data_IF_394073193461
#
_entry.id   IF_394073193461
#
_cell.length_a   1.000
_cell.length_b   1.000
_cell.length_c   1.000
_cell.angle_alpha   90.00
_cell.angle_beta   90.00
_cell.angle_gamma   90.00
#
_symmetry.space_group_name_H-M   'P 1'
#
loop_
_entity.id
_entity.type
_entity.pdbx_description
1 polymer ?
#
# COMPACT_ATOMS: atom_id res chain seq x y z
N UNK A 1 0.47 -0.76 5.72
CA UNK A 1 0.06 0.30 5.59
C UNK A 1 -0.59 1.63 6.56
N UNK A 2 -0.72 1.53 7.70
CA UNK A 2 -0.89 2.80 8.72
C UNK A 2 0.54 3.24 8.58
N UNK A 3 1.45 2.47 8.95
CA UNK A 3 2.63 3.40 9.34
C UNK A 3 3.56 3.91 8.08
N UNK A 4 3.09 3.41 6.75
CA UNK A 4 3.86 4.18 5.28
C UNK A 4 2.79 5.26 5.48
N UNK A 5 1.76 5.28 5.58
CA UNK A 5 0.49 6.96 5.63
C UNK A 5 0.77 7.81 6.57
N UNK A 6 1.11 7.42 8.43
CA UNK A 6 1.71 8.02 8.61
C UNK A 6 2.68 9.28 8.87
N UNK A 7 3.79 8.57 7.48
CA UNK A 7 5.36 8.27 7.50
C UNK A 7 4.87 9.89 6.20
N UNK A 8 4.51 8.92 5.50
CA UNK A 8 3.77 9.61 4.09
C UNK A 8 2.53 9.29 3.49
N UNK A 9 1.84 10.64 3.77
CA UNK A 9 0.49 10.87 3.69
C UNK A 9 0.16 10.45 1.53
N UNK A 10 0.64 10.80 1.09
CA UNK A 10 0.89 10.82 0.31
C UNK A 10 1.76 9.69 -0.52
N UNK A 11 1.68 8.16 -0.58
CA UNK A 11 3.14 7.88 -1.25
C UNK A 11 2.85 7.30 -2.29
N UNK A 12 3.87 7.42 -3.23
CA UNK A 12 3.34 6.76 -4.66
C UNK A 12 3.39 5.11 -4.81
N UNK A 13 3.01 5.05 -5.72
CA UNK A 13 2.81 3.05 -6.12
C UNK A 13 3.58 2.75 -5.88
N UNK A 14 4.75 2.58 -6.35
CA UNK A 14 6.44 2.14 -5.95
C UNK A 14 6.19 2.10 -4.25
N UNK A 15 6.03 3.40 -3.61
CA UNK A 15 6.29 3.34 -2.22
C UNK A 15 5.31 1.98 -1.47
N UNK A 16 4.19 2.11 -1.86
CA UNK A 16 3.11 1.39 -1.52
C UNK A 16 3.63 -0.30 -1.70
N UNK A 17 3.77 -0.62 -2.91
CA UNK A 17 4.53 -2.13 -3.24
C UNK A 17 5.65 -2.18 -2.13
N UNK A 18 6.67 -1.22 -1.76
CA UNK A 18 7.93 -1.86 -1.36
C UNK A 18 7.54 -1.75 0.21
N UNK A 19 6.91 -1.05 0.50
CA UNK A 19 5.72 -1.14 1.81
C UNK A 19 5.59 -2.72 2.33
N UNK A 20 4.75 -3.24 1.08
CA UNK A 20 3.94 -4.79 1.26
C UNK A 20 5.23 -6.04 1.13
N UNK A 21 6.63 -5.62 0.97
CA UNK A 21 7.39 -6.49 0.59
C UNK A 21 7.72 -8.11 1.64
N UNK A 22 6.99 -7.08 3.29
CA UNK A 22 7.07 -7.96 4.44
C UNK A 22 5.86 -8.58 5.11
N UNK A 23 4.99 -8.36 4.09
CA UNK A 23 3.46 -8.33 4.61
C UNK A 23 3.33 -9.80 3.20
N UNK A 24 3.02 -11.37 3.68
CA UNK A 24 2.60 -11.99 3.07
C UNK A 24 1.18 -12.37 2.26
N UNK A 25 0.08 -12.10 1.32
CA UNK A 25 -0.86 -12.37 0.98
C UNK A 25 -0.74 -13.82 0.25
N UNK A 26 -1.90 -14.22 0.43
CA UNK A 26 -2.06 -15.85 -0.32
C UNK A 26 -3.33 -15.68 -1.23
N UNK A 27 -4.44 -14.84 -1.25
CA UNK A 27 -5.36 -14.92 -2.38
C UNK A 27 -5.14 -14.42 -2.86
N UNK A 28 -5.17 -13.01 -3.06
CA UNK A 28 -5.17 -11.30 -3.58
C UNK A 28 -4.36 -11.38 -5.34
N UNK A 29 -3.45 -11.83 -4.64
CA UNK A 29 -2.12 -11.31 -5.03
C UNK A 29 -1.75 -9.92 -5.32
N UNK A 30 -1.94 -9.11 -3.48
CA UNK A 30 -1.47 -7.85 -3.75
C UNK A 30 -2.01 -6.85 -4.36
N UNK A 31 -2.67 -7.16 -5.68
CA UNK A 31 -3.15 -6.23 -6.54
C UNK A 31 -4.51 -5.46 -5.57
N UNK A 32 -5.39 -5.49 -4.80
CA UNK A 32 -6.77 -5.02 -4.53
C UNK A 32 -5.80 -4.33 -3.09
N UNK A 33 -5.29 -4.77 -2.58
CA UNK A 33 -4.44 -4.09 -1.21
C UNK A 33 -3.87 -3.21 -1.97
N UNK A 34 -2.82 -3.22 -2.87
CA UNK A 34 -2.27 -1.80 -3.43
C UNK A 34 -3.01 -0.96 -3.79
N UNK A 35 -4.40 -1.45 -4.49
CA UNK A 35 -5.14 -0.06 -5.05
C UNK A 35 -6.16 0.80 -3.79
N UNK A 36 -6.14 -0.38 -3.21
CA UNK A 36 -6.96 0.42 -1.83
C UNK A 36 -6.10 1.31 -1.02
N UNK A 37 -5.12 1.20 -0.63
CA UNK A 37 -3.90 2.47 -0.04
C UNK A 37 -3.82 3.19 -1.12
N UNK A 38 -3.54 3.56 -2.33
CA UNK A 38 -3.72 4.49 -3.06
C UNK A 38 -4.89 5.19 -3.23
N UNK A 39 -6.02 4.73 -3.41
CA UNK A 39 -7.36 5.40 -3.29
C UNK A 39 -7.28 6.16 -1.70
N UNK A 40 -6.75 6.12 -0.58
CA UNK A 40 -6.87 6.36 0.49
C UNK A 40 -6.26 7.17 0.31
N UNK A 41 -4.65 7.44 -0.04
CA UNK A 41 -3.75 7.88 -0.07
C UNK A 41 -4.39 9.41 -1.14
N UNK A 42 -5.26 9.42 -2.05
CA UNK A 42 -5.50 10.42 -2.82
C UNK A 42 -6.53 10.93 -2.26
N UNK A 43 -7.31 10.87 -1.50
CA UNK A 43 -8.85 11.19 -1.20
C UNK A 43 -8.46 11.69 0.57
#
# INVERSE_FOLDING_TARGET
>A
AVALLEKNPKPDRNEIIDALKGNLCRCTGYMKIVDAIEFVANN
#
